data_IF_078948725733
#
_entry.id   IF_078948725733
#
_cell.length_a   1.000
_cell.length_b   1.000
_cell.length_c   1.000
_cell.angle_alpha   90.00
_cell.angle_beta   90.00
_cell.angle_gamma   90.00
#
_symmetry.space_group_name_H-M   'P 1'
#
loop_
_entity.id
_entity.type
_entity.pdbx_description
1 polymer ?
#
# COMPACT_ATOMS: atom_id res chain seq x y z
N UNK A 1 -13.76 -68.39 13.32
CA UNK A 1 -14.15 -67.58 12.54
C UNK A 1 -13.26 -66.14 12.70
N UNK A 2 -11.97 -66.12 12.75
CA UNK A 2 -11.05 -65.10 13.25
C UNK A 2 -10.96 -63.99 12.13
N UNK A 3 -11.83 -62.73 12.38
CA UNK A 3 -11.64 -61.24 11.99
C UNK A 3 -10.61 -60.54 12.22
N UNK A 4 -9.97 -60.64 11.44
CA UNK A 4 -8.60 -59.49 11.01
C UNK A 4 -9.39 -58.22 10.95
N UNK A 5 -9.12 -57.12 11.54
CA UNK A 5 -9.55 -55.81 11.16
C UNK A 5 -7.90 -55.10 10.85
N UNK A 6 -8.22 -55.20 9.54
CA UNK A 6 -6.84 -54.19 9.08
C UNK A 6 -7.14 -52.45 9.42
N UNK A 7 -6.37 -51.81 10.07
CA UNK A 7 -6.29 -50.33 10.37
C UNK A 7 -5.13 -50.01 9.12
N UNK A 8 -5.91 -49.45 8.12
CA UNK A 8 -5.48 -48.30 7.10
C UNK A 8 -5.34 -47.28 7.65
N UNK A 9 -3.96 -46.56 7.99
CA UNK A 9 -3.45 -45.82 8.54
C UNK A 9 -3.14 -45.13 7.18
N UNK A 10 -4.07 -43.97 6.79
CA UNK A 10 -4.61 -42.66 5.95
C UNK A 10 -3.46 -42.00 5.87
N UNK A 11 -2.04 -41.72 5.93
CA UNK A 11 -1.07 -40.70 6.22
C UNK A 11 -1.41 -39.83 5.45
N UNK A 12 -1.84 -38.12 5.86
CA UNK A 12 -1.77 -37.26 5.24
C UNK A 12 -0.17 -36.86 5.98
N UNK A 13 -0.29 -36.79 4.10
CA UNK A 13 1.24 -35.88 4.03
C UNK A 13 0.56 -34.35 4.24
N UNK A 14 0.78 -33.81 5.52
CA UNK A 14 0.80 -32.35 5.24
C UNK A 14 1.67 -31.67 4.16
N UNK A 15 1.78 -31.13 3.14
CA UNK A 15 2.27 -30.23 2.67
C UNK A 15 2.71 -29.09 3.24
N UNK A 16 4.45 -29.72 3.44
CA UNK A 16 4.80 -27.93 4.04
C UNK A 16 4.57 -26.83 2.94
N UNK A 17 4.59 -25.73 3.91
CA UNK A 17 4.29 -24.79 3.41
C UNK A 17 5.93 -24.20 2.47
N UNK A 18 5.96 -24.11 1.58
CA UNK A 18 6.83 -23.49 1.00
C UNK A 18 7.90 -22.59 2.23
N UNK A 19 8.95 -22.10 2.05
CA UNK A 19 9.78 -21.68 2.38
C UNK A 19 9.24 -20.13 1.97
N UNK A 20 9.20 -19.17 3.16
CA UNK A 20 9.18 -17.79 2.83
C UNK A 20 10.46 -17.59 2.32
N UNK A 21 10.78 -16.76 0.71
CA UNK A 21 11.63 -16.39 0.30
C UNK A 21 12.48 -15.48 1.44
N UNK A 22 13.70 -15.46 0.78
CA UNK A 22 14.36 -14.44 1.30
C UNK A 22 14.23 -13.24 1.68
N UNK A 23 13.72 -12.23 2.22
CA UNK A 23 13.44 -10.52 1.90
C UNK A 23 14.35 -10.33 1.00
N UNK A 24 13.84 -10.02 -0.01
CA UNK A 24 15.21 -8.85 -1.32
C UNK A 24 14.63 -7.03 -0.71
N UNK A 25 15.33 -6.26 0.13
CA UNK A 25 14.49 -4.88 0.01
C UNK A 25 15.07 -4.34 -1.37
N UNK A 26 14.40 -3.38 -1.61
CA UNK A 26 14.65 -2.34 -2.54
C UNK A 26 14.73 -2.84 -4.32
N UNK A 27 14.73 -4.05 -4.26
CA UNK A 27 14.26 -5.02 -5.73
C UNK A 27 12.78 -5.50 -5.75
N UNK A 28 12.01 -5.51 -6.55
CA UNK A 28 10.59 -5.71 -7.11
C UNK A 28 11.31 -6.95 -8.30
N UNK A 29 12.12 -6.95 -8.71
CA UNK A 29 12.38 -7.81 -9.88
C UNK A 29 11.61 -9.43 -9.58
N UNK A 30 12.00 -9.56 -8.41
CA UNK A 30 10.88 -11.11 -7.98
C UNK A 30 9.50 -11.23 -8.02
N UNK A 31 9.06 -9.85 -7.98
CA UNK A 31 7.30 -9.95 -8.20
C UNK A 31 6.91 -10.73 -8.93
N UNK A 32 5.67 -11.18 -9.01
CA UNK A 32 5.05 -12.17 -10.19
C UNK A 32 4.53 -11.10 -10.88
N UNK A 33 3.64 -11.06 -12.16
CA UNK A 33 3.33 -10.31 -12.94
C UNK A 33 1.61 -10.24 -12.64
N UNK A 34 0.85 -8.99 -12.61
CA UNK A 34 -0.82 -9.12 -12.77
C UNK A 34 -0.84 -8.38 -11.24
N UNK A 35 -2.44 -8.73 -11.60
CA UNK A 35 -3.25 -7.80 -10.12
C UNK A 35 -3.42 -8.84 -8.98
N UNK A 36 -2.66 -8.14 -7.81
CA UNK A 36 -2.74 -8.46 -6.60
C UNK A 36 -1.50 -9.89 -6.00
N UNK A 37 -0.87 -9.69 -7.37
CA UNK A 37 0.77 -10.69 -7.58
C UNK A 37 1.63 -10.77 -6.22
N UNK A 38 1.74 -12.21 -6.18
CA UNK A 38 2.99 -12.33 -5.03
C UNK A 38 4.38 -11.60 -5.33
N UNK A 39 4.83 -11.12 -3.89
CA UNK A 39 6.03 -10.49 -4.36
C UNK A 39 7.35 -11.23 -4.14
N UNK A 40 7.45 -12.51 -3.70
CA UNK A 40 8.07 -13.69 -3.33
C UNK A 40 9.16 -12.65 -2.80
N UNK A 41 9.11 -11.93 -1.62
CA UNK A 41 9.90 -11.83 -0.68
C UNK A 41 10.37 -10.43 -1.23
N UNK A 42 10.02 -9.97 -2.27
CA UNK A 42 10.37 -8.41 -2.67
C UNK A 42 10.00 -7.14 -1.73
N UNK A 43 10.34 -6.15 -0.81
CA UNK A 43 10.23 -5.58 0.07
C UNK A 43 10.30 -4.29 -0.78
N UNK A 44 9.74 -3.06 -0.61
CA UNK A 44 9.79 -1.87 -0.86
C UNK A 44 11.19 -1.10 -0.63
N UNK A 45 11.72 -0.51 -0.88
CA UNK A 45 12.84 0.28 -0.40
C UNK A 45 14.07 -0.52 0.28
N UNK A 46 15.61 0.28 0.14
CA UNK A 46 16.41 -0.38 1.07
C UNK A 46 16.13 -0.80 2.22
N UNK A 47 16.94 -1.43 3.05
CA UNK A 47 16.96 -2.04 4.21
C UNK A 47 17.24 -0.86 5.66
N UNK A 48 17.87 -0.32 5.08
CA UNK A 48 18.04 1.00 5.92
C UNK A 48 16.80 2.06 5.31
N UNK A 49 15.85 2.04 4.36
CA UNK A 49 15.14 2.87 4.33
C UNK A 49 14.14 3.08 5.52
N UNK A 50 13.61 4.55 5.65
CA UNK A 50 13.00 4.63 7.06
C UNK A 50 11.56 3.75 7.25
N UNK A 51 10.97 2.99 6.25
CA UNK A 51 10.13 2.15 5.93
C UNK A 51 10.33 0.92 6.64
N UNK A 52 11.40 0.41 6.35
CA UNK A 52 12.09 -0.45 6.87
C UNK A 52 12.94 -0.77 7.96
N UNK A 53 13.13 0.45 8.66
CA UNK A 53 14.16 0.65 9.66
C UNK A 53 13.33 -0.24 11.01
N UNK A 54 13.90 -0.63 12.29
CA UNK A 54 13.88 -0.57 13.13
C UNK A 54 13.01 0.12 14.04
N UNK A 55 12.54 0.16 14.53
CA UNK A 55 12.62 1.59 15.36
C UNK A 55 12.13 1.53 17.08
N UNK A 56 11.92 -0.18 17.32
CA UNK A 56 12.04 -0.76 19.00
C UNK A 56 12.34 0.13 19.67
N UNK A 57 14.10 0.78 19.33
CA UNK A 57 14.35 1.57 20.00
C UNK A 57 14.49 2.92 20.07
N UNK A 58 13.67 3.73 19.37
CA UNK A 58 13.61 5.20 19.44
C UNK A 58 12.98 5.64 20.36
N UNK A 59 13.32 6.97 20.80
CA UNK A 59 12.39 7.81 22.06
C UNK A 59 11.32 7.53 21.65
N UNK A 60 10.52 7.54 22.88
CA UNK A 60 9.01 7.86 22.58
C UNK A 60 8.53 8.95 22.76
N UNK A 61 7.93 10.03 22.23
CA UNK A 61 7.21 10.76 21.96
C UNK A 61 6.46 11.35 23.22
N UNK A 62 7.00 12.64 24.02
CA UNK A 62 7.07 12.64 25.56
C UNK A 62 5.11 12.57 25.33
N UNK A 63 4.62 13.06 24.48
CA UNK A 63 3.34 13.46 24.06
C UNK A 63 2.28 11.70 23.99
N UNK A 64 3.05 11.13 23.75
CA UNK A 64 2.22 9.69 23.19
C UNK A 64 1.14 9.09 24.15
N UNK A 65 1.20 9.42 25.11
CA UNK A 65 -0.20 8.82 25.89
C UNK A 65 -1.41 9.60 25.67
N UNK A 66 -1.67 11.20 25.47
CA UNK A 66 -2.63 11.57 24.99
C UNK A 66 -2.78 11.42 23.34
N UNK A 67 -1.79 11.37 22.46
CA UNK A 67 -1.75 10.53 21.48
C UNK A 67 -3.29 9.59 20.98
N UNK A 68 -2.16 8.55 21.46
CA UNK A 68 -3.39 7.23 22.08
C UNK A 68 -4.34 7.27 22.47
N UNK A 69 -4.33 7.88 23.26
CA UNK A 69 -6.32 8.67 24.47
C UNK A 69 -6.49 9.08 22.79
N UNK A 70 -6.62 10.17 21.94
CA UNK A 70 -7.04 10.61 20.72
C UNK A 70 -7.41 9.71 19.99
N UNK A 71 -6.61 8.68 19.64
CA UNK A 71 -6.76 7.62 18.44
C UNK A 71 -8.05 6.65 18.94
N UNK A 72 -8.25 6.35 20.29
CA UNK A 72 -9.10 5.67 20.67
C UNK A 72 -8.49 4.61 21.44
N UNK A 73 -8.82 4.75 22.96
CA UNK A 73 -7.70 3.31 23.61
C UNK A 73 -8.67 1.95 23.30
N UNK A 74 -9.67 2.43 23.35
CA UNK A 74 -10.57 0.82 23.32
C UNK A 74 -11.52 0.77 21.97
N UNK A 75 -10.82 1.55 20.93
CA UNK A 75 -11.01 1.60 19.59
C UNK A 75 -10.73 0.45 18.63
N UNK A 76 -11.70 -0.77 18.15
CA UNK A 76 -10.47 -1.37 17.45
C UNK A 76 -10.15 -1.31 16.26
N UNK A 77 -8.69 -1.70 15.57
CA UNK A 77 -8.93 -1.19 14.27
C UNK A 77 -9.71 -1.98 12.98
N UNK A 78 -10.08 -1.39 12.08
CA UNK A 78 -10.56 -1.89 10.93
C UNK A 78 -9.78 -2.46 9.97
N UNK A 79 -9.91 -4.09 9.61
CA UNK A 79 -8.65 -4.63 8.67
C UNK A 79 -9.10 -4.01 7.35
N UNK A 80 -8.83 -3.07 7.01
CA UNK A 80 -9.41 -2.62 5.50
C UNK A 80 -8.40 -3.24 4.32
N UNK A 81 -8.63 -4.86 4.74
CA UNK A 81 -8.10 -5.90 3.46
C UNK A 81 -8.75 -7.58 3.53
N UNK A 82 -8.95 -8.19 2.59
CA UNK A 82 -9.06 -9.28 2.52
C UNK A 82 -10.02 -9.75 1.67
N UNK A 83 -10.78 -10.96 1.78
CA UNK A 83 -11.94 -11.78 0.63
C UNK A 83 -12.93 -10.75 0.57
N UNK A 84 -13.69 -10.36 -0.36
CA UNK A 84 -15.07 -9.99 -0.43
C UNK A 84 -15.46 -8.64 -0.45
N UNK A 85 -16.40 -7.91 0.05
CA UNK A 85 -16.77 -6.57 -0.03
C UNK A 85 -17.32 -5.70 1.36
N UNK A 86 -16.69 -4.74 1.26
CA UNK A 86 -17.55 -3.45 2.65
C UNK A 86 -17.47 -2.31 2.03
N UNK A 87 -19.04 -1.92 2.59
CA UNK A 87 -19.42 -1.32 2.09
C UNK A 87 -20.21 -1.38 0.52
N UNK A 88 -20.24 -2.75 0.18
CA UNK A 88 -20.67 -2.70 -0.98
C UNK A 88 -19.48 -2.89 -2.38
N UNK A 89 -18.36 -2.37 -2.22
CA UNK A 89 -17.54 -2.18 -2.84
C UNK A 89 -16.40 -3.66 -2.17
N UNK A 90 -15.53 -4.24 -3.31
CA UNK A 90 -13.97 -4.87 -2.86
C UNK A 90 -13.51 -3.99 -1.85
N UNK A 91 -13.44 -4.92 -0.54
CA UNK A 91 -12.41 -4.30 0.35
C UNK A 91 -11.02 -3.97 0.16
N UNK A 92 -10.52 -2.94 0.87
CA UNK A 92 -8.88 -2.61 0.88
C UNK A 92 -8.62 -2.08 -1.00
N UNK A 93 -7.31 -1.82 -1.26
CA UNK A 93 -6.86 -1.04 -2.24
C UNK A 93 -5.56 -1.92 -3.22
N UNK A 94 -6.31 -2.15 -4.02
CA UNK A 94 -5.95 -3.48 -5.56
C UNK A 94 -4.59 -2.30 -6.45
N UNK A 95 -3.78 -3.40 -6.20
CA UNK A 95 -2.34 -3.27 -6.98
C UNK A 95 -2.24 -3.89 -7.98
N UNK A 96 -1.32 -3.81 -9.73
CA UNK A 96 -1.12 -4.59 -9.95
C UNK A 96 0.65 -4.36 -10.37
N UNK A 97 1.36 -5.30 -10.60
CA UNK A 97 2.87 -5.24 -11.25
C UNK A 97 2.87 -5.91 -12.49
N UNK A 98 3.49 -4.90 -12.96
CA UNK A 98 3.51 -5.17 -14.64
C UNK A 98 5.67 -4.85 -14.89
N UNK A 99 5.58 -5.11 -15.87
CA UNK A 99 6.75 -5.44 -16.41
C UNK A 99 7.44 -3.88 -17.20
N UNK A 100 8.78 -3.62 -17.23
CA UNK A 100 9.29 -2.03 -17.54
C UNK A 100 8.78 -1.95 -18.92
N UNK A 101 8.57 -2.70 -19.57
CA UNK A 101 7.85 -2.97 -21.16
C UNK A 101 6.54 -2.44 -21.32
N UNK A 102 5.70 -2.52 -20.23
CA UNK A 102 4.62 -1.47 -20.11
C UNK A 102 4.28 -0.73 -21.14
N UNK A 103 3.08 -0.22 -21.94
CA UNK A 103 3.36 1.36 -22.58
C UNK A 103 2.59 1.82 -21.93
N UNK A 104 2.97 3.12 -21.38
CA UNK A 104 2.78 4.19 -20.61
C UNK A 104 1.25 5.03 -21.12
N UNK A 105 0.96 5.18 -20.64
CA UNK A 105 -0.73 6.27 -20.45
C UNK A 105 -1.06 7.58 -20.04
N UNK A 106 -1.32 8.23 -20.91
CA UNK A 106 -1.64 10.09 -20.32
C UNK A 106 -2.29 10.26 -19.11
N UNK A 107 -2.15 10.91 -18.48
CA UNK A 107 -2.75 10.98 -17.01
C UNK A 107 -3.20 12.85 -17.49
N UNK A 108 -4.33 13.03 -17.06
CA UNK A 108 -5.03 14.26 -17.21
C UNK A 108 -5.23 14.51 -15.50
N UNK A 109 -4.54 15.68 -14.74
CA UNK A 109 -4.86 15.96 -13.63
C UNK A 109 -5.97 17.23 -13.82
N UNK A 110 -6.97 16.79 -12.45
CA UNK A 110 -7.88 17.88 -12.37
C UNK A 110 -7.76 18.90 -11.65
N UNK A 111 -7.07 18.09 -10.17
CA UNK A 111 -6.71 18.94 -8.95
C UNK A 111 -5.19 19.24 -8.81
N UNK A 112 -4.70 18.55 -8.15
CA UNK A 112 -3.40 18.90 -7.28
C UNK A 112 -2.28 18.01 -8.67
N UNK A 113 -2.29 18.81 -9.54
CA UNK A 113 -1.64 18.57 -10.79
C UNK A 113 0.08 19.25 -10.42
N UNK A 114 -0.07 20.25 -10.14
CA UNK A 114 0.91 21.15 -9.26
C UNK A 114 1.92 20.35 -8.42
N UNK A 115 1.20 19.46 -7.46
CA UNK A 115 2.04 18.61 -6.88
C UNK A 115 1.91 17.09 -7.31
N UNK A 116 1.68 17.21 -8.41
CA UNK A 116 2.19 15.67 -9.16
C UNK A 116 3.17 15.38 -10.04
N UNK A 117 3.38 14.48 -10.23
CA UNK A 117 4.49 13.76 -11.16
C UNK A 117 3.72 13.68 -12.37
N UNK A 118 4.02 14.57 -13.81
CA UNK A 118 3.37 14.40 -14.52
C UNK A 118 2.87 13.27 -15.69
N UNK A 119 3.82 12.09 -15.65
CA UNK A 119 3.45 11.26 -16.09
C UNK A 119 4.13 11.17 -17.67
N UNK A 120 3.57 10.18 -18.27
CA UNK A 120 2.45 8.65 -18.34
C UNK A 120 3.17 8.07 -17.46
N UNK A 121 1.70 7.06 -17.24
CA UNK A 121 2.40 5.92 -16.03
C UNK A 121 2.04 4.83 -16.94
N UNK A 122 2.50 3.64 -16.26
CA UNK A 122 2.27 2.07 -16.84
C UNK A 122 1.22 1.65 -16.41
N UNK A 123 -0.40 2.41 -16.63
CA UNK A 123 -1.13 1.74 -16.08
C UNK A 123 -1.79 1.15 -16.99
N UNK A 124 -2.18 -0.56 -16.59
CA UNK A 124 -2.50 -1.80 -17.62
C UNK A 124 -4.03 -1.44 -17.61
N UNK A 125 -4.95 -1.87 -18.86
CA UNK A 125 -6.31 -1.66 -19.51
C UNK A 125 -7.23 -1.66 -18.48
N UNK A 126 -6.81 -2.93 -17.39
CA UNK A 126 -7.28 -3.83 -16.58
C UNK A 126 -7.32 -3.55 -15.23
N UNK A 127 -6.29 -2.58 -15.00
CA UNK A 127 -6.19 -1.67 -13.75
C UNK A 127 -7.17 -1.88 -12.75
N UNK A 128 -7.40 -2.46 -11.41
CA UNK A 128 -8.75 -2.00 -10.42
C UNK A 128 -7.81 -0.72 -9.77
N UNK A 129 -9.53 -0.02 -9.59
CA UNK A 129 -9.79 0.95 -8.85
C UNK A 129 -10.29 0.45 -7.50
N UNK A 130 -9.68 0.99 -6.48
CA UNK A 130 -10.15 1.28 -5.01
C UNK A 130 -11.79 1.61 -5.10
N UNK A 131 -12.74 0.98 -4.10
CA UNK A 131 -14.23 0.96 -4.49
C UNK A 131 -14.51 0.30 -5.18
N UNK A 132 -14.02 -0.52 -6.39
CA UNK A 132 -14.78 -0.99 -7.01
C UNK A 132 -15.59 -1.99 -6.80
N UNK A 133 -17.44 -1.54 -7.58
CA UNK A 133 -18.93 -2.45 -6.96
C UNK A 133 -18.54 -3.81 -8.05
N UNK A 134 -18.80 -5.13 -7.74
CA UNK A 134 -19.11 -6.35 -8.70
C UNK A 134 -19.68 -6.06 -9.50
N UNK A 135 -20.67 -5.39 -9.39
CA UNK A 135 -21.83 -5.27 -10.02
C UNK A 135 -21.91 -4.19 -10.96
N UNK A 136 -20.73 -3.59 -11.24
CA UNK A 136 -20.38 -2.78 -11.68
C UNK A 136 -21.11 -1.68 -12.01
N UNK A 137 -21.58 -0.95 -10.48
CA UNK A 137 -22.48 0.05 -10.31
C UNK A 137 -21.18 1.40 -9.63
N UNK A 138 -21.76 2.23 -10.19
CA UNK A 138 -20.81 3.49 -9.45
C UNK A 138 -20.47 3.47 -8.19
N UNK A 139 -19.47 3.94 -8.36
CA UNK A 139 -19.19 3.90 -7.04
C UNK A 139 -17.90 5.24 -6.67
N UNK A 140 -17.85 5.52 -5.41
CA UNK A 140 -17.22 7.11 -4.70
C UNK A 140 -15.99 6.92 -4.44
N UNK A 141 -15.48 7.28 -3.08
CA UNK A 141 -14.46 7.15 -2.56
C UNK A 141 -13.21 7.80 -3.07
N UNK A 142 -11.80 7.56 -2.40
CA UNK A 142 -10.65 7.89 -3.17
C UNK A 142 -10.25 6.89 -4.35
N UNK A 143 -10.55 5.94 -5.01
CA UNK A 143 -10.94 5.93 -5.60
C UNK A 143 -9.13 5.59 -6.53
N UNK A 144 -8.12 4.95 -5.60
CA UNK A 144 -6.94 4.63 -5.64
C UNK A 144 -6.38 3.68 -7.01
N UNK A 145 -5.38 3.57 -7.93
CA UNK A 145 -4.76 3.09 -8.41
C UNK A 145 -3.21 2.91 -8.42
N UNK A 146 -2.99 1.74 -8.10
CA UNK A 146 -1.28 1.31 -7.44
C UNK A 146 -1.56 0.59 -8.75
N UNK A 147 0.25 0.67 -9.57
CA UNK A 147 0.86 0.35 -10.41
C UNK A 147 2.08 -0.13 -9.97
N UNK A 148 3.00 -1.35 -9.87
CA UNK A 148 4.43 -1.55 -9.56
C UNK A 148 4.95 -2.19 -10.90
N UNK A 149 5.97 -0.90 -11.34
CA UNK A 149 6.62 -1.51 -12.77
C UNK A 149 7.93 -2.30 -12.05
N UNK A 150 7.98 -3.63 -11.98
CA UNK A 150 8.65 -4.46 -11.30
C UNK A 150 10.75 -4.34 -11.92
N UNK A 151 10.88 -4.15 -12.92
CA UNK A 151 11.48 -4.19 -13.75
C UNK A 151 12.47 -3.20 -13.99
N UNK A 152 11.78 -1.92 -13.37
CA UNK A 152 12.33 -0.44 -13.01
C UNK A 152 12.55 -0.27 -11.64
N UNK A 153 12.01 -1.14 -10.93
CA UNK A 153 11.39 -0.40 -9.36
C UNK A 153 10.63 0.67 -9.10
N UNK A 154 9.88 1.06 -10.23
CA UNK A 154 8.47 2.26 -9.60
C UNK A 154 7.80 1.72 -9.10
N UNK A 155 7.12 2.51 -8.18
CA UNK A 155 5.68 2.51 -7.76
C UNK A 155 4.68 3.63 -8.45
N UNK A 156 3.72 3.58 -8.98
CA UNK A 156 2.96 4.78 -9.74
C UNK A 156 1.64 4.75 -8.75
N UNK A 157 0.97 5.77 -8.00
CA UNK A 157 -0.29 5.80 -8.33
C UNK A 157 -0.92 6.93 -7.83
N UNK A 158 -2.24 6.74 -8.42
CA UNK A 158 -3.44 7.72 -8.67
C UNK A 158 -3.86 8.10 -6.97
N UNK A 159 -4.45 9.40 -7.18
CA UNK A 159 -5.09 9.50 -6.68
C UNK A 159 -6.75 10.23 -7.46
N UNK A 160 -7.91 9.63 -6.56
CA UNK A 160 -9.14 10.00 -7.91
C UNK A 160 -9.25 9.76 -8.79
N UNK A 161 -8.63 8.38 -9.70
CA UNK A 161 -8.56 8.31 -10.66
C UNK A 161 -9.93 7.57 -11.55
N UNK A 162 -10.04 7.88 -12.86
CA UNK A 162 -11.30 7.37 -13.64
C UNK A 162 -10.86 7.48 -15.10
N UNK A 163 -10.79 6.40 -15.20
CA UNK A 163 -10.56 5.42 -16.93
C UNK A 163 -11.51 6.85 -18.09
N UNK A 164 -10.64 7.42 -18.93
CA UNK A 164 -10.90 8.03 -20.33
C UNK A 164 -11.20 7.21 -21.54
N UNK A 165 -12.06 7.28 -22.52
CA UNK A 165 -12.65 6.79 -23.34
C UNK A 165 -11.42 6.35 -24.48
N UNK A 166 -10.38 7.38 -24.41
CA UNK A 166 -9.16 7.40 -24.91
C UNK A 166 -8.01 6.66 -24.35
N UNK A 167 -8.27 5.81 -23.12
CA UNK A 167 -7.38 5.20 -22.79
C UNK A 167 -6.33 5.48 -21.68
N UNK A 168 -6.23 7.03 -21.83
CA UNK A 168 -5.68 7.62 -20.98
C UNK A 168 -6.87 7.90 -19.87
N UNK A 169 -6.34 8.57 -18.51
CA UNK A 169 -6.89 8.43 -17.67
C UNK A 169 -7.21 10.19 -16.75
N UNK A 170 -7.97 10.49 -16.04
CA UNK A 170 -8.30 11.57 -15.08
C UNK A 170 -7.86 11.16 -14.01
N UNK A 171 -6.99 12.28 -13.00
CA UNK A 171 -7.03 12.15 -11.87
C UNK A 171 -7.06 13.06 -11.02
N UNK A 172 -7.23 13.18 -9.57
CA UNK A 172 -6.46 14.33 -8.47
C UNK A 172 -5.42 14.71 -8.62
N UNK A 173 -4.88 13.56 -8.41
CA UNK A 173 -3.07 13.92 -7.75
C UNK A 173 -2.49 12.06 -9.16
N UNK A 174 -1.18 12.23 -8.69
CA UNK A 174 -0.29 11.04 -9.25
C UNK A 174 1.02 11.23 -8.49
N UNK A 175 1.75 10.24 -8.14
CA UNK A 175 2.89 10.23 -7.67
C UNK A 175 3.33 9.09 -8.26
N UNK A 176 5.05 9.24 -8.93
CA UNK A 176 6.31 8.35 -9.00
C UNK A 176 6.91 7.93 -7.84
N UNK A 177 7.26 6.62 -7.44
CA UNK A 177 8.07 6.48 -5.98
C UNK A 177 9.34 5.28 -6.74
N UNK A 178 10.36 5.69 -6.10
CA UNK A 178 11.50 4.82 -6.04
C UNK A 178 11.32 3.56 -5.25
N UNK A 179 11.33 2.75 -5.75
CA UNK A 179 10.83 1.43 -4.79
C UNK A 179 12.96 0.80 -4.03
N UNK A 180 13.99 1.47 -5.12
CA UNK A 180 14.91 1.53 -4.99
C UNK A 180 15.86 2.15 -4.30
N UNK A 181 15.35 3.34 -3.57
CA UNK A 181 16.45 4.63 -3.13
C UNK A 181 15.36 5.18 -1.96
N UNK A 182 16.58 5.50 -0.94
CA UNK A 182 16.53 6.18 0.41
C UNK A 182 15.55 7.26 -0.12
N UNK A 183 15.97 8.07 -1.27
CA UNK A 183 15.54 9.34 -1.84
C UNK A 183 13.77 8.80 -2.28
N UNK A 184 12.84 8.76 -1.80
CA UNK A 184 11.89 7.72 -2.60
C UNK A 184 11.18 8.59 -3.12
N UNK A 185 10.88 9.80 -3.62
CA UNK A 185 10.22 10.76 -4.31
C UNK A 185 11.04 11.73 -4.87
N UNK A 186 12.01 11.56 -5.51
CA UNK A 186 13.07 12.78 -5.68
C UNK A 186 12.92 13.69 -7.16
N UNK A 187 11.37 13.23 -7.34
CA UNK A 187 10.74 14.81 -8.22
C UNK A 187 9.62 15.96 -7.22
N UNK A 188 9.65 15.44 -6.24
CA UNK A 188 8.77 15.86 -5.34
C UNK A 188 10.03 17.00 -4.98
N UNK A 189 8.72 18.48 -3.91
CA UNK A 189 9.37 19.49 -3.39
C UNK A 189 8.84 19.17 -2.37
N UNK A 190 9.57 19.82 -1.09
CA UNK A 190 9.31 20.00 0.43
C UNK A 190 7.72 20.47 0.46
N UNK A 191 6.92 19.54 0.90
CA UNK A 191 5.10 19.89 1.20
C UNK A 191 4.26 19.45 0.57
N UNK A 192 4.84 18.42 -1.00
CA UNK A 192 3.74 17.82 -1.54
C UNK A 192 3.30 16.81 -1.37
N UNK A 193 1.98 16.54 -1.84
CA UNK A 193 1.16 15.62 -1.42
C UNK A 193 1.15 14.24 -2.17
N UNK A 194 1.05 12.96 -2.21
CA UNK A 194 0.69 12.33 -2.82
C UNK A 194 -0.79 11.45 -3.25
N UNK A 195 -1.04 10.41 -3.94
CA UNK A 195 -2.03 9.86 -3.60
C UNK A 195 -2.47 9.47 -2.40
N UNK A 196 -1.57 9.70 -1.44
CA UNK A 196 -1.43 9.29 -0.02
C UNK A 196 -1.89 11.00 0.58
N UNK A 197 -2.68 11.33 1.22
CA UNK A 197 -2.73 12.70 1.26
C UNK A 197 -1.16 13.59 2.55
N UNK A 198 -1.09 12.11 2.93
CA UNK A 198 0.55 12.54 4.01
C UNK A 198 1.60 12.74 3.23
N UNK A 199 1.68 12.59 1.81
CA UNK A 199 2.80 12.55 0.72
C UNK A 199 3.58 11.07 0.44
N UNK A 200 3.24 10.63 1.42
CA UNK A 200 3.37 8.75 1.08
C UNK A 200 3.24 7.91 -0.15
N UNK A 201 4.12 7.00 0.21
CA UNK A 201 3.35 5.54 -1.13
C UNK A 201 2.30 5.19 -0.09
N UNK A 202 1.49 4.47 -0.85
CA UNK A 202 0.21 3.99 -0.16
C UNK A 202 0.66 2.36 -0.22
N UNK A 203 1.35 1.88 -1.24
CA UNK A 203 1.20 0.39 -1.36
C UNK A 203 2.37 -0.41 -0.50
N UNK A 204 3.65 0.59 0.41
CA UNK A 204 4.71 -0.52 1.28
C UNK A 204 3.83 -0.37 2.44
N UNK A 205 2.89 0.39 2.84
CA UNK A 205 1.54 0.30 4.27
C UNK A 205 1.06 -1.13 3.93
N UNK A 206 0.58 -1.47 2.80
CA UNK A 206 -0.68 -2.33 2.59
C UNK A 206 -0.08 -3.61 3.14
N UNK A 207 -1.67 -4.59 3.93
CA UNK A 207 -1.33 -5.91 4.18
C UNK A 207 -1.64 -6.88 2.74
N UNK A 208 -1.04 -8.08 2.98
CA UNK A 208 -0.87 -8.58 1.32
C UNK A 208 -1.15 -9.98 1.75
N UNK A 209 -1.95 -10.66 0.29
CA UNK A 209 -2.42 -12.01 0.72
C UNK A 209 -0.98 -12.88 0.89
N UNK A 210 -0.13 -12.81 -0.23
CA UNK A 210 1.06 -13.40 -0.15
C UNK A 210 2.16 -14.12 1.10
N UNK A 211 1.19 -12.86 2.14
CA UNK A 211 2.03 -12.60 3.67
C UNK A 211 1.69 -13.39 4.29
N UNK A 212 0.28 -13.96 4.28
CA UNK A 212 -0.54 -14.66 4.77
C UNK A 212 0.35 -16.47 4.95
N UNK A 213 0.22 -16.78 3.93
CA UNK A 213 1.41 -17.94 4.01
C UNK A 213 2.72 -17.97 4.31
N UNK A 214 3.43 -16.84 4.19
CA UNK A 214 4.96 -16.33 4.87
C UNK A 214 4.78 -16.39 6.14
N UNK A 215 3.67 -16.50 6.67
CA UNK A 215 3.89 -16.61 8.16
C UNK A 215 4.07 -14.78 8.89
N UNK A 216 4.53 -14.10 8.08
CA UNK A 216 5.19 -12.84 8.78
C UNK A 216 4.86 -11.49 7.91
N UNK A 217 4.31 -10.54 8.04
CA UNK A 217 5.13 -9.23 7.52
C UNK A 217 6.01 -8.34 8.10
N UNK A 218 6.12 -8.12 6.91
CA UNK A 218 7.90 -7.56 7.21
C UNK A 218 8.22 -6.06 7.01
N UNK A 219 7.05 -5.22 6.85
CA UNK A 219 7.09 -3.84 6.36
C UNK A 219 6.39 -3.29 7.12
N UNK A 220 6.46 -1.49 7.90
CA UNK A 220 5.21 -0.91 8.05
C UNK A 220 4.17 -0.94 7.53
N UNK A 221 3.09 -1.15 8.84
CA UNK A 221 1.64 -1.02 7.97
C UNK A 221 1.11 0.40 8.15
N UNK A 222 0.07 0.64 6.96
CA UNK A 222 -0.30 2.15 6.65
C UNK A 222 -1.99 1.92 7.84
N UNK A 223 -2.69 3.17 8.29
CA UNK A 223 -3.90 2.61 9.19
C UNK A 223 -4.05 4.63 8.75
N UNK A 224 -5.46 4.55 9.29
CA UNK A 224 -6.09 6.32 9.01
C UNK A 224 -6.76 6.24 10.82
N UNK A 225 -6.54 7.38 11.29
CA UNK A 225 -7.16 7.89 12.25
C UNK A 225 -8.20 8.94 11.78
N UNK A 226 -9.41 9.01 12.91
CA UNK A 226 -10.47 10.11 12.56
C UNK A 226 -10.09 11.38 12.68
N UNK A 227 -8.86 11.96 13.77
CA UNK A 227 -8.31 12.99 13.56
C UNK A 227 -6.58 12.92 13.51
N UNK A 228 -6.61 14.24 12.96
CA UNK A 228 -4.73 14.23 12.94
C UNK A 228 -4.80 15.65 12.82
N UNK A 229 -3.10 15.76 13.36
CA UNK A 229 -2.63 16.97 13.83
C UNK A 229 -2.62 17.93 12.42
N UNK A 230 -2.69 19.20 12.00
CA UNK A 230 -1.70 20.12 11.17
C UNK A 230 -0.50 19.54 11.06
N UNK A 231 0.08 18.65 11.11
CA UNK A 231 1.72 18.64 11.16
C UNK A 231 1.61 17.68 10.25
N UNK A 232 2.90 16.65 10.31
CA UNK A 232 3.96 15.92 9.62
C UNK A 232 4.88 15.42 10.28
N UNK A 233 5.21 14.15 10.78
CA UNK A 233 6.81 13.52 10.91
C UNK A 233 7.08 12.85 9.66
N UNK A 234 8.89 12.85 9.39
CA UNK A 234 9.64 12.25 8.16
C UNK A 234 8.91 10.22 8.31
N UNK A 235 8.78 9.81 7.49
CA UNK A 235 8.93 10.22 6.05
C UNK A 235 8.08 10.47 5.61
N UNK A 236 6.96 10.62 5.99
CA UNK A 236 5.71 11.96 5.87
C UNK A 236 6.42 13.59 5.34
N UNK A 237 5.63 13.71 3.83
CA UNK A 237 6.16 15.09 3.83
C UNK A 237 4.83 16.49 3.37
N UNK A 238 3.51 15.91 4.28
CA UNK A 238 2.38 16.70 3.51
C UNK A 238 1.73 16.60 4.69
N UNK A 239 0.96 17.02 4.99
CA UNK A 239 -0.75 17.32 5.96
C UNK A 239 -2.29 17.64 5.22
N UNK A 240 -2.75 16.98 5.44
CA UNK A 240 -4.47 17.34 5.13
C UNK A 240 -5.35 18.17 6.08
N UNK A 241 -4.84 18.04 7.50
CA UNK A 241 -5.95 18.48 8.03
C UNK A 241 -5.92 19.90 8.85
N UNK A 242 -6.62 20.92 9.02
CA UNK A 242 -6.62 22.15 9.28
C UNK A 242 -6.08 21.97 11.22
N UNK A 243 -6.77 20.98 12.21
CA UNK A 243 -6.30 21.17 13.12
C UNK A 243 -4.95 21.56 13.92
N UNK A 244 -4.67 22.25 14.87
CA UNK A 244 -3.67 22.72 15.54
C UNK A 244 -2.89 22.10 16.77
N UNK A 245 -4.12 20.99 17.57
CA UNK A 245 -4.40 20.17 18.88
C UNK A 245 -3.01 19.48 18.59
N UNK A 246 -2.35 19.78 19.86
CA UNK A 246 -0.84 18.83 19.68
C UNK A 246 -1.54 17.36 20.69
N UNK A 247 -2.15 17.24 20.98
CA UNK A 247 -2.47 16.02 21.34
C UNK A 247 -3.04 15.10 20.50
N UNK A 248 -3.07 15.31 19.17
CA UNK A 248 -3.39 14.54 17.50
C UNK A 248 -2.03 14.13 17.63
N UNK A 249 -2.79 12.98 16.61
CA UNK A 249 -1.47 12.54 15.79
C UNK A 249 -0.87 13.27 14.60
N UNK A 250 0.35 13.26 14.42
CA UNK A 250 0.92 13.73 12.87
C UNK A 250 0.90 12.90 11.87
N UNK A 251 0.71 13.45 10.57
CA UNK A 251 0.86 12.75 9.73
C UNK A 251 1.90 11.82 9.68
N UNK A 252 2.26 10.57 9.69
CA UNK A 252 3.74 9.94 9.12
C UNK A 252 3.24 8.47 8.78
N UNK A 253 4.75 7.92 8.99
CA UNK A 253 4.59 6.74 8.75
C UNK A 253 5.35 6.19 10.39
N UNK A 254 3.95 4.84 10.49
CA UNK A 254 4.29 4.52 11.84
C UNK A 254 5.34 2.73 11.26
N UNK A 255 6.67 3.00 12.10
CA UNK A 255 7.47 1.39 11.82
C UNK A 255 6.96 0.46 12.97
N UNK A 256 7.15 -0.76 13.14
CA UNK A 256 6.58 -1.86 13.89
C UNK A 256 7.83 -2.49 14.40
#
# INVERSE_FOLDING_TARGET
MTRFQALFALGLALASAPAAADPRYGSMEGAALGVGASLNGAIPFPADNAWNRDVSGDPVDPNSDRIIASIGLDRGLHPDFGRGTYAGAIIGIPYVVVSGDRPKVRIKYKAYGDESDKGPFPIPPKARIEGWKPNGKPFGGDRHVIVIDRDNDRLYELYRAFKRDDGGWNADSGAVFHLDSNDVRPTAKPGWTSADAAGLPIFPGLVRYDEAPAGAIRHALRFTVSRSRRAYAPPATHWASSDTDPDLAPWACGCG
#
